data_IF_524253249796
#
_entry.id   IF_524253249796
#
_cell.length_a   1.000
_cell.length_b   1.000
_cell.length_c   1.000
_cell.angle_alpha   90.00
_cell.angle_beta   90.00
_cell.angle_gamma   90.00
#
_symmetry.space_group_name_H-M   'P 1'
#
loop_
_entity.id
_entity.type
_entity.pdbx_description
1 polymer ?
#
# COMPACT_ATOMS: atom_id res chain seq x y z
N UNK A 1 -14.35 -11.45 11.95
CA UNK A 1 -15.59 -11.03 12.86
C UNK A 1 -15.26 -11.89 13.73
N UNK A 2 -16.03 -11.21 15.01
CA UNK A 2 -15.79 -12.21 16.30
C UNK A 2 -16.51 -13.05 16.56
N UNK A 3 -16.24 -14.67 16.57
CA UNK A 3 -17.21 -15.66 16.54
C UNK A 3 -17.52 -16.00 17.80
N UNK A 4 -16.73 -16.03 18.96
CA UNK A 4 -17.16 -16.17 20.09
C UNK A 4 -16.21 -15.49 20.98
N UNK A 5 -16.46 -15.45 22.68
CA UNK A 5 -15.04 -15.02 23.31
C UNK A 5 -15.82 -15.36 24.91
N UNK A 6 -15.05 -16.04 25.68
CA UNK A 6 -15.36 -16.31 27.15
C UNK A 6 -14.62 -15.25 28.17
N UNK A 7 -15.34 -14.48 28.95
CA UNK A 7 -14.79 -13.43 29.92
C UNK A 7 -15.14 -14.38 31.06
N UNK A 8 -13.76 -14.02 32.02
CA UNK A 8 -13.78 -14.42 33.33
C UNK A 8 -14.71 -13.50 34.41
N UNK A 9 -15.13 -14.04 35.38
CA UNK A 9 -16.21 -13.88 36.19
C UNK A 9 -16.64 -12.30 36.44
N UNK A 10 -15.50 -11.72 36.86
CA UNK A 10 -15.20 -10.40 37.50
C UNK A 10 -15.53 -9.55 36.09
N UNK A 11 -15.64 -9.96 34.95
CA UNK A 11 -16.10 -9.10 33.46
C UNK A 11 -17.52 -8.89 33.33
N UNK A 12 -17.85 -8.01 34.48
CA UNK A 12 -19.52 -7.40 34.39
C UNK A 12 -20.02 -6.59 33.25
N UNK A 13 -20.80 -6.21 32.31
CA UNK A 13 -21.45 -5.37 31.98
C UNK A 13 -20.61 -4.69 30.65
N UNK A 14 -20.15 -6.19 29.42
CA UNK A 14 -19.32 -5.87 28.21
C UNK A 14 -20.25 -5.33 27.46
N UNK A 15 -20.12 -4.64 26.53
CA UNK A 15 -21.03 -3.79 25.51
C UNK A 15 -19.91 -3.99 24.29
N UNK A 16 -20.11 -4.72 23.03
CA UNK A 16 -19.38 -4.66 22.12
C UNK A 16 -19.97 -3.62 20.97
N UNK A 17 -18.69 -2.78 20.71
CA UNK A 17 -18.98 -2.23 19.09
C UNK A 17 -18.17 -2.78 17.96
N UNK A 18 -18.47 -2.59 17.11
CA UNK A 18 -18.11 -2.90 15.74
C UNK A 18 -18.44 -1.34 14.51
N UNK A 19 -17.01 -1.49 13.75
CA UNK A 19 -16.89 -0.38 13.11
C UNK A 19 -16.36 -1.18 11.94
N UNK A 20 -16.76 -0.51 10.61
CA UNK A 20 -16.28 -0.95 9.23
C UNK A 20 -17.56 0.08 8.36
N UNK A 21 -17.41 -0.29 7.18
CA UNK A 21 -17.98 0.15 5.95
C UNK A 21 -19.16 -0.55 5.23
N UNK A 22 -20.57 0.07 5.20
CA UNK A 22 -21.29 -0.21 4.47
C UNK A 22 -21.04 -0.62 3.15
N UNK A 23 -20.85 -1.92 2.57
CA UNK A 23 -19.95 -1.54 1.09
C UNK A 23 -20.82 -1.93 0.59
N UNK A 24 -22.63 -2.59 0.83
CA UNK A 24 -23.57 -2.32 -0.33
C UNK A 24 -24.05 -1.02 -0.87
N UNK A 25 -23.18 0.44 -0.12
CA UNK A 25 -24.10 1.63 -0.80
C UNK A 25 -23.09 1.73 -1.05
N UNK A 26 -21.64 1.43 -1.69
CA UNK A 26 -20.42 2.05 -2.47
C UNK A 26 -20.46 1.70 -3.55
N UNK A 27 -20.00 2.32 -4.90
CA UNK A 27 -19.79 2.44 -6.02
C UNK A 27 -19.07 1.24 -6.43
N UNK A 28 -18.20 0.85 -5.30
CA UNK A 28 -16.83 0.34 -5.63
C UNK A 28 -16.45 -0.49 -4.38
N UNK A 29 -17.57 -1.65 -4.18
CA UNK A 29 -17.05 -1.87 -2.59
C UNK A 29 -15.96 -2.84 -2.45
N UNK A 30 -15.46 -3.05 -3.59
CA UNK A 30 -14.00 -4.04 -3.30
C UNK A 30 -12.88 -2.99 -3.16
N UNK A 31 -13.00 -1.76 -3.43
CA UNK A 31 -11.57 -0.82 -3.22
C UNK A 31 -11.65 -0.31 -2.02
N UNK A 32 -12.32 -0.56 -0.54
CA UNK A 32 -12.21 -0.62 1.05
C UNK A 32 -11.91 -1.79 1.73
N UNK A 33 -11.09 -1.26 2.44
CA UNK A 33 -10.57 -2.34 3.45
C UNK A 33 -11.46 -2.46 5.21
N UNK A 34 -12.28 -1.17 4.79
CA UNK A 34 -12.45 -0.98 6.18
C UNK A 34 -11.99 -0.86 7.55
N UNK A 35 -10.70 0.03 7.13
CA UNK A 35 -9.80 -0.01 8.10
C UNK A 35 -10.65 1.81 8.66
N UNK A 36 -10.16 2.19 10.27
CA UNK A 36 -10.37 3.60 10.51
C UNK A 36 -9.23 4.52 9.21
N UNK A 37 -10.23 5.66 9.66
CA UNK A 37 -8.92 6.70 8.83
C UNK A 37 -9.60 6.62 7.10
N UNK A 38 -10.13 5.22 6.73
CA UNK A 38 -8.95 4.99 5.44
C UNK A 38 -9.88 6.39 4.38
N UNK A 39 -11.22 6.64 4.25
CA UNK A 39 -11.64 7.46 3.56
C UNK A 39 -10.71 8.83 3.39
N UNK A 40 -10.56 8.97 4.85
CA UNK A 40 -9.62 10.48 4.52
C UNK A 40 -8.07 10.81 4.17
N UNK A 41 -7.68 9.15 4.74
CA UNK A 41 -6.06 9.22 4.22
C UNK A 41 -5.79 8.97 2.88
N UNK A 42 -7.03 8.03 2.01
CA UNK A 42 -6.79 7.96 -0.02
C UNK A 42 -7.40 9.16 -0.29
N UNK A 43 -8.59 9.89 0.82
CA UNK A 43 -9.09 11.28 -0.29
C UNK A 43 -8.04 12.48 -0.02
N UNK A 44 -7.17 12.58 0.85
CA UNK A 44 -6.35 13.95 1.06
C UNK A 44 -5.33 13.77 0.30
N UNK A 45 -5.63 15.31 -0.24
CA UNK A 45 -4.10 15.58 -1.25
C UNK A 45 -3.14 15.95 -0.42
N UNK A 46 -1.72 15.20 -0.98
CA UNK A 46 -0.45 15.43 -0.35
C UNK A 46 -0.25 16.79 -0.31
N UNK A 47 -0.35 17.51 0.90
CA UNK A 47 -0.11 18.64 1.36
C UNK A 47 0.86 18.56 2.68
N UNK A 48 1.97 19.21 2.10
CA UNK A 48 3.20 19.50 3.28
C UNK A 48 2.84 20.49 4.63
N UNK A 49 1.87 20.85 4.08
CA UNK A 49 1.40 22.35 5.15
C UNK A 49 0.46 21.41 5.98
N UNK A 50 -0.29 20.76 6.07
CA UNK A 50 -1.37 19.80 6.57
C UNK A 50 -0.71 19.32 8.16
N UNK A 51 -1.23 19.93 9.16
CA UNK A 51 -0.73 19.57 10.56
C UNK A 51 -1.22 18.39 11.06
N UNK A 52 -1.98 17.73 10.26
CA UNK A 52 -2.49 16.64 10.79
C UNK A 52 -1.64 15.31 10.39
N UNK A 53 -0.68 15.41 9.71
CA UNK A 53 0.23 14.63 9.38
C UNK A 53 1.76 15.05 9.79
N UNK A 54 2.23 14.11 10.07
CA UNK A 54 3.68 14.52 10.48
C UNK A 54 5.01 14.24 9.19
N UNK A 55 5.67 14.97 8.32
CA UNK A 55 6.47 15.00 7.52
C UNK A 55 8.02 14.33 7.49
N UNK A 56 8.01 13.41 6.91
CA UNK A 56 9.60 12.72 6.85
C UNK A 56 9.92 12.77 5.83
N UNK A 57 11.59 12.84 6.25
CA UNK A 57 12.31 12.69 4.34
C UNK A 57 12.47 11.47 4.08
N UNK A 58 12.05 10.71 3.31
CA UNK A 58 12.67 9.42 2.52
C UNK A 58 13.05 9.69 1.10
N UNK A 59 13.69 9.06 0.25
CA UNK A 59 13.50 8.18 -0.73
C UNK A 59 13.48 7.22 -1.21
N UNK A 60 13.33 6.64 -2.57
CA UNK A 60 12.61 4.79 -2.54
C UNK A 60 13.75 4.26 -2.67
N UNK A 61 14.74 3.18 -2.25
CA UNK A 61 14.08 2.30 -1.46
C UNK A 61 14.02 3.26 -0.23
N UNK A 62 12.72 3.00 0.46
CA UNK A 62 12.44 3.97 1.86
C UNK A 62 12.64 2.68 2.39
N UNK A 63 12.64 3.16 4.20
CA UNK A 63 13.09 1.76 5.12
C UNK A 63 12.76 2.86 6.33
N UNK A 64 11.07 1.99 6.76
CA UNK A 64 10.37 2.64 7.97
C UNK A 64 10.82 1.63 9.23
N UNK A 65 11.08 2.23 10.26
CA UNK A 65 11.11 1.14 11.63
C UNK A 65 9.99 1.91 11.88
N UNK A 66 8.93 -0.12 12.08
CA UNK A 66 7.65 -0.25 12.86
C UNK A 66 8.18 -0.08 14.31
N UNK A 67 7.25 0.59 14.98
CA UNK A 67 6.74 -0.17 16.17
C UNK A 67 5.68 -0.90 16.20
N UNK A 68 5.88 -1.85 17.48
CA UNK A 68 4.07 -2.76 17.60
C UNK A 68 3.01 -1.90 18.30
N UNK A 69 3.68 -0.67 19.10
CA UNK A 69 2.61 0.19 20.06
C UNK A 69 2.09 1.28 18.90
N UNK A 70 2.19 1.22 17.92
CA UNK A 70 1.94 2.24 16.95
C UNK A 70 0.61 2.06 16.45
N UNK A 71 0.27 0.93 16.46
CA UNK A 71 -1.17 0.47 15.85
C UNK A 71 -0.69 0.77 14.08
N UNK A 72 -1.69 1.07 13.78
CA UNK A 72 -1.94 1.62 12.55
C UNK A 72 -1.44 2.57 12.39
N UNK A 73 -0.70 2.81 11.21
CA UNK A 73 0.29 4.24 10.97
C UNK A 73 -0.20 4.53 9.30
N UNK A 74 -1.06 5.20 9.03
CA UNK A 74 -1.02 5.94 7.51
C UNK A 74 0.26 6.54 7.45
N UNK A 75 0.63 5.84 5.74
CA UNK A 75 1.53 6.79 5.03
C UNK A 75 1.12 7.56 3.91
N UNK A 76 1.61 8.37 2.82
CA UNK A 76 1.31 9.08 1.96
C UNK A 76 2.16 9.78 1.47
N UNK A 77 2.60 9.52 0.16
CA UNK A 77 3.73 10.48 -0.74
C UNK A 77 2.69 10.74 -2.10
N UNK A 78 3.10 12.11 -2.84
CA UNK A 78 3.11 12.34 -4.50
C UNK A 78 4.41 11.44 -4.86
N UNK A 79 4.27 11.16 -6.22
CA UNK A 79 5.28 11.11 -7.08
C UNK A 79 4.86 11.29 -8.62
N UNK A 80 5.27 11.71 -9.41
CA UNK A 80 5.36 12.17 -10.89
C UNK A 80 5.60 10.48 -11.73
N UNK A 81 4.57 10.53 -12.65
CA UNK A 81 4.67 9.46 -13.46
C UNK A 81 6.07 9.35 -14.27
N UNK A 82 6.38 8.26 -14.87
CA UNK A 82 7.31 8.49 -15.67
C UNK A 82 7.22 9.05 -17.17
N UNK A 83 7.95 9.72 -17.49
CA UNK A 83 7.81 10.18 -18.81
C UNK A 83 7.35 9.30 -20.08
N UNK A 84 6.21 8.95 -20.37
CA UNK A 84 5.97 8.21 -21.61
C UNK A 84 6.05 7.89 -22.91
N UNK A 85 6.59 9.30 -23.08
CA UNK A 85 7.15 9.92 -24.05
C UNK A 85 7.48 9.34 -25.99
N UNK A 86 8.46 8.53 -24.54
CA UNK A 86 9.45 7.09 -25.69
C UNK A 86 9.17 5.65 -25.47
N UNK A 87 8.60 5.68 -24.38
CA UNK A 87 8.76 4.10 -23.55
C UNK A 87 7.11 4.20 -22.49
N UNK A 88 6.28 2.78 -22.91
CA UNK A 88 5.48 2.33 -21.52
C UNK A 88 5.94 1.72 -20.52
N UNK A 89 6.38 2.16 -19.38
CA UNK A 89 6.22 1.02 -18.38
C UNK A 89 5.60 0.53 -17.32
N UNK A 90 5.15 0.02 -16.80
CA UNK A 90 4.55 -0.03 -15.53
C UNK A 90 5.16 -0.13 -13.99
N UNK A 91 4.66 0.09 -13.59
CA UNK A 91 5.32 0.11 -12.13
C UNK A 91 5.26 -0.84 -11.33
N UNK A 92 5.96 -1.19 -10.19
CA UNK A 92 5.82 -1.93 -9.16
C UNK A 92 6.50 -1.37 -7.85
N UNK A 93 5.20 -1.76 -6.86
CA UNK A 93 5.32 -1.40 -5.65
C UNK A 93 6.13 -2.80 -5.13
N UNK A 94 7.48 -2.70 -4.15
CA UNK A 94 7.38 -4.10 -3.40
C UNK A 94 7.96 -3.31 -2.04
N UNK A 95 7.44 -4.08 -1.25
CA UNK A 95 7.77 -4.18 0.32
C UNK A 95 8.52 -5.27 0.49
N UNK A 96 9.52 -5.51 1.66
CA UNK A 96 10.25 -6.33 2.09
C UNK A 96 10.04 -5.84 3.67
N UNK A 97 10.04 -7.31 4.67
CA UNK A 97 9.79 -6.71 6.01
C UNK A 97 11.30 -8.18 6.85
N UNK A 98 11.37 -7.88 8.17
CA UNK A 98 12.25 -8.69 8.74
C UNK A 98 11.33 -9.55 9.69
N UNK A 99 9.65 -9.33 9.71
CA UNK A 99 9.26 -10.12 10.73
C UNK A 99 7.65 -9.52 10.22
N UNK A 100 6.84 -9.76 11.05
CA UNK A 100 5.23 -9.70 10.94
C UNK A 100 5.12 -8.05 10.54
N UNK A 101 4.69 -8.07 9.38
CA UNK A 101 4.02 -6.73 8.72
C UNK A 101 2.84 -6.83 8.01
N UNK A 102 1.46 -6.22 8.07
CA UNK A 102 0.75 -6.20 7.02
C UNK A 102 0.47 -4.69 6.70
N UNK A 103 0.71 -4.23 5.12
CA UNK A 103 0.47 -3.14 4.35
C UNK A 103 -0.80 -3.26 3.48
N UNK A 104 -1.73 -2.27 3.55
CA UNK A 104 -2.25 -2.54 2.22
C UNK A 104 -1.80 -0.82 1.94
N UNK A 105 -2.44 -1.14 0.71
CA UNK A 105 -1.72 -0.20 -0.42
C UNK A 105 -2.63 0.38 -1.52
N UNK A 106 -2.65 1.61 -1.55
CA UNK A 106 -3.88 2.60 -2.71
C UNK A 106 -2.96 3.02 -3.42
N UNK A 107 -3.06 3.22 -4.81
CA UNK A 107 -2.28 4.12 -5.82
C UNK A 107 -3.67 4.90 -6.57
N UNK A 108 -3.54 6.28 -6.29
CA UNK A 108 -4.68 6.66 -7.21
C UNK A 108 -5.94 6.75 -6.73
N UNK A 109 -5.88 6.69 -5.20
CA UNK A 109 -7.36 5.90 -4.84
C UNK A 109 -7.56 4.73 -5.26
N UNK A 110 -6.97 3.91 -6.28
CA UNK A 110 -7.23 2.54 -6.25
C UNK A 110 -6.77 1.78 -5.58
N UNK A 111 -7.00 0.48 -4.55
CA UNK A 111 -6.56 -0.08 -3.90
C UNK A 111 -5.75 -1.49 -4.63
N UNK A 112 -4.46 -1.41 -4.23
CA UNK A 112 -3.71 -2.67 -4.93
C UNK A 112 -3.37 -3.67 -5.06
N UNK A 113 -3.72 -3.61 -3.08
CA UNK A 113 -3.74 -4.86 -2.78
C UNK A 113 -3.03 -4.76 -1.16
N UNK A 114 -2.63 -5.97 -0.58
CA UNK A 114 -2.22 -5.93 0.33
C UNK A 114 -1.24 -7.38 1.01
N UNK A 115 -0.07 -6.52 1.23
CA UNK A 115 1.16 -7.54 1.53
C UNK A 115 0.54 -7.97 3.07
N UNK A 116 0.92 -9.03 3.36
CA UNK A 116 1.68 -10.39 4.52
C UNK A 116 2.34 -10.94 4.77
N UNK A 117 3.57 -10.67 5.76
CA UNK A 117 4.78 -11.14 6.01
C UNK A 117 4.73 -12.68 5.99
N UNK A 118 3.85 -12.33 6.98
CA UNK A 118 3.26 -14.22 7.87
C UNK A 118 3.13 -15.14 6.79
N UNK A 119 1.75 -14.79 5.47
CA UNK A 119 1.40 -15.89 5.10
C UNK A 119 1.86 -15.79 3.46
N UNK A 120 2.55 -14.66 2.96
CA UNK A 120 3.46 -14.82 1.84
C UNK A 120 2.54 -15.27 0.67
N UNK A 121 3.05 -15.57 -0.29
CA UNK A 121 4.71 -15.12 -0.58
C UNK A 121 4.62 -13.77 -1.52
N UNK A 122 3.61 -13.01 -1.97
CA UNK A 122 3.48 -12.09 -2.66
C UNK A 122 3.71 -10.43 -1.57
N UNK A 123 5.53 -10.11 -2.28
CA UNK A 123 6.06 -9.17 -2.27
C UNK A 123 5.81 -7.70 -2.71
N UNK A 124 5.22 -8.09 -4.42
CA UNK A 124 5.53 -7.32 -5.17
C UNK A 124 4.07 -7.05 -5.58
N UNK A 125 3.53 -6.13 -5.70
CA UNK A 125 2.28 -5.63 -6.23
C UNK A 125 2.48 -4.60 -7.76
N UNK A 126 2.08 -5.23 -8.61
CA UNK A 126 2.05 -4.43 -10.27
C UNK A 126 1.14 -3.75 -10.66
N UNK A 127 1.61 -2.43 -10.77
CA UNK A 127 0.62 -1.52 -11.29
C UNK A 127 0.11 -1.17 -12.33
N UNK A 128 -1.08 -1.08 -12.84
CA UNK A 128 -1.34 -1.60 -14.38
C UNK A 128 -1.09 -0.16 -14.77
N UNK A 129 -1.16 -0.39 -16.04
CA UNK A 129 -1.48 0.82 -16.99
C UNK A 129 -3.04 1.74 -17.06
N UNK A 130 -2.81 2.96 -16.97
CA UNK A 130 -3.76 3.91 -16.75
C UNK A 130 -4.55 4.14 -15.12
N UNK A 131 -3.63 3.29 -14.00
CA UNK A 131 -3.54 3.28 -12.64
C UNK A 131 -2.89 5.15 -12.58
N UNK A 132 -1.86 4.90 -12.93
CA UNK A 132 -0.96 5.79 -12.73
C UNK A 132 -0.94 7.01 -14.41
N UNK A 133 -0.83 7.80 -13.63
CA UNK A 133 -0.90 9.25 -14.33
C UNK A 133 0.58 9.75 -14.95
N UNK A 134 0.46 10.06 -16.18
CA UNK A 134 1.90 10.27 -17.01
C UNK A 134 2.34 11.45 -17.04
N UNK A 135 0.99 12.50 -16.87
CA UNK A 135 0.81 13.71 -17.28
C UNK A 135 0.60 14.66 -15.94
N UNK A 136 0.73 14.16 -14.75
CA UNK A 136 -0.01 14.90 -13.81
C UNK A 136 0.49 13.75 -12.26
N UNK A 137 0.64 14.76 -10.70
CA UNK A 137 0.74 13.91 -9.97
C UNK A 137 0.07 12.81 -9.29
N UNK A 138 0.75 11.64 -8.82
CA UNK A 138 0.25 10.53 -8.72
C UNK A 138 0.03 10.38 -6.84
N UNK A 139 -0.88 9.58 -5.90
CA UNK A 139 -0.77 9.57 -4.89
C UNK A 139 -0.25 7.97 -4.85
N UNK A 140 0.48 7.51 -3.42
CA UNK A 140 0.42 6.50 -2.73
C UNK A 140 0.11 6.58 -1.66
N UNK A 141 -0.37 5.31 -1.12
CA UNK A 141 -1.27 5.75 0.60
C UNK A 141 -0.97 4.03 0.77
N UNK A 142 -0.62 4.40 2.26
CA UNK A 142 -0.12 2.98 2.80
C UNK A 142 -0.61 3.05 4.24
N UNK A 143 -1.82 1.66 4.34
CA UNK A 143 -1.97 1.54 6.08
C UNK A 143 -0.59 0.65 6.38
N UNK A 144 -0.01 0.93 7.60
CA UNK A 144 1.28 -0.07 7.82
C UNK A 144 0.54 -0.30 9.59
N UNK A 145 1.25 -1.80 9.80
CA UNK A 145 1.15 -2.27 11.16
C UNK A 145 1.70 -3.29 11.04
N UNK A 146 2.06 -3.59 12.66
CA UNK A 146 2.76 -4.34 12.67
C UNK A 146 2.73 -5.14 13.93
N UNK A 147 3.20 -6.28 14.35
CA UNK A 147 2.93 -7.31 15.53
C UNK A 147 4.22 -7.26 16.72
N UNK A 148 4.97 -6.74 15.75
CA UNK A 148 6.65 -6.53 16.43
C UNK A 148 7.62 -5.66 15.90
N UNK A 149 8.46 -4.65 16.77
CA UNK A 149 9.32 -3.88 15.93
C UNK A 149 10.36 -4.54 15.22
N UNK A 150 10.24 -3.74 13.69
CA UNK A 150 10.80 -4.28 12.56
C UNK A 150 10.68 -3.00 10.91
N UNK A 151 12.08 -3.73 10.76
CA UNK A 151 12.11 -2.48 9.36
C UNK A 151 11.13 -3.03 8.36
N UNK A 152 10.55 -2.24 7.58
CA UNK A 152 9.83 -1.93 6.36
C UNK A 152 10.72 -1.63 5.25
N UNK A 153 10.75 -2.05 4.07
CA UNK A 153 11.59 -1.37 2.91
C UNK A 153 10.09 -1.66 1.90
N UNK A 154 10.33 -0.28 1.27
CA UNK A 154 9.45 0.06 0.54
C UNK A 154 9.85 0.90 -1.18
N UNK A 155 9.42 -0.14 -2.08
CA UNK A 155 9.99 0.53 -3.31
C UNK A 155 8.61 0.44 -4.45
N UNK A 156 9.23 1.38 -4.99
CA UNK A 156 8.58 2.47 -5.80
C UNK A 156 9.45 1.87 -7.51
N UNK A 157 9.10 1.33 -7.74
CA UNK A 157 10.28 0.96 -9.61
C UNK A 157 9.49 0.25 -10.60
N UNK A 158 10.45 0.55 -11.78
CA UNK A 158 9.69 -0.23 -12.84
C UNK A 158 9.78 -2.00 -12.59
N UNK A 159 8.80 -2.76 -13.59
CA UNK A 159 8.82 -3.95 -13.95
C UNK A 159 10.25 -4.56 -14.54
N UNK A 160 10.44 -5.55 -13.55
CA UNK A 160 12.33 -6.26 -13.95
C UNK A 160 11.54 -7.47 -14.61
N UNK A 161 12.02 -7.41 -15.64
CA UNK A 161 11.64 -9.04 -16.74
C UNK A 161 13.23 -9.82 -16.79
N UNK A 162 13.20 -10.78 -17.01
CA UNK A 162 14.36 -11.51 -17.62
C UNK A 162 14.40 -11.43 -19.21
N UNK A 163 15.59 -10.92 -19.60
CA UNK A 163 15.20 -10.28 -21.07
C UNK A 163 15.79 -11.81 -22.00
N UNK A 164 15.53 -13.43 -21.70
CA UNK A 164 16.06 -14.19 -22.08
C UNK A 164 14.54 -15.05 -22.20
N UNK A 165 13.45 -15.06 -21.51
CA UNK A 165 12.34 -15.48 -21.02
C UNK A 165 11.32 -14.70 -21.15
N UNK A 166 11.47 -13.37 -20.75
CA UNK A 166 10.76 -12.35 -20.33
C UNK A 166 9.59 -12.65 -19.44
N UNK A 167 9.69 -13.61 -18.17
CA UNK A 167 9.76 -13.89 -17.02
C UNK A 167 10.36 -12.38 -15.84
N UNK A 168 9.29 -12.44 -14.78
CA UNK A 168 9.53 -11.23 -13.91
C UNK A 168 11.09 -12.22 -13.24
N UNK A 169 11.74 -10.97 -13.16
CA UNK A 169 13.45 -11.90 -12.66
C UNK A 169 14.37 -10.02 -11.90
N UNK A 170 14.33 -10.51 -10.74
CA UNK A 170 15.35 -9.20 -9.93
C UNK A 170 16.65 -9.19 -10.81
N UNK A 171 17.56 -9.90 -11.17
CA UNK A 171 18.27 -9.46 -12.60
C UNK A 171 18.15 -9.12 -13.68
N UNK A 172 16.97 -8.96 -14.27
CA UNK A 172 16.32 -8.30 -14.90
C UNK A 172 16.74 -7.26 -15.45
N UNK A 173 15.78 -6.88 -16.78
CA UNK A 173 15.85 -4.99 -17.04
C UNK A 173 14.50 -4.85 -17.04
N UNK A 174 14.44 -3.56 -17.28
CA UNK A 174 13.36 -2.70 -17.09
C UNK A 174 12.19 -3.15 -18.03
N UNK A 175 10.98 -3.76 -17.71
CA UNK A 175 9.83 -3.97 -18.90
C UNK A 175 9.44 -2.99 -19.58
N UNK A 176 9.65 -2.86 -20.63
CA UNK A 176 9.09 -1.47 -21.42
C UNK A 176 8.35 -2.30 -22.73
N UNK A 177 7.17 -1.70 -23.09
CA UNK A 177 6.88 -2.20 -24.08
C UNK A 177 7.00 -0.82 -25.37
N UNK A 178 7.11 -1.22 -26.53
CA UNK A 178 7.30 -0.27 -27.43
C UNK A 178 6.21 -1.01 -28.47
N UNK A 179 5.30 0.01 -29.23
CA UNK A 179 4.60 0.15 -30.07
C UNK A 179 5.32 0.37 -31.50
N UNK A 180 5.01 -0.52 -32.39
CA UNK A 180 5.23 0.31 -34.07
C UNK A 180 4.37 1.06 -34.34
N UNK A 181 4.37 1.81 -35.22
CA UNK A 181 3.86 2.54 -36.15
C UNK A 181 3.40 2.35 -37.13
#
# INVERSE_FOLDING_TARGET
GLISASLSRSARNQRWGMYGVPVSSLNDPFNTTGLPLEREAVAASFDTDNPSWDLFAGESPMCLDLKAEDGIQWLRTSFQGPDQSAYRFPLRLKFEARDSVVVCAWVNDLFIGRYLYDFGPQNNFYIMEGVVKSDAENSLVLAVMTLKDTPLHITLGPWIVDGTSGNLSPSGKPFVLQKAL
#
